data_IF_604107831613
#
_entry.id   IF_604107831613
#
_cell.length_a   1.000
_cell.length_b   1.000
_cell.length_c   1.000
_cell.angle_alpha   90.00
_cell.angle_beta   90.00
_cell.angle_gamma   90.00
#
_symmetry.space_group_name_H-M   'P 1'
#
loop_
_entity.id
_entity.type
_entity.pdbx_description
1 polymer ?
#
# COMPACT_ATOMS: atom_id res chain seq x y z
N UNK A 1 -25.09 58.99 -25.03
CA UNK A 1 -23.67 60.47 -26.16
C UNK A 1 -22.72 59.22 -26.05
N UNK A 2 -22.23 59.22 -27.06
CA UNK A 2 -21.17 58.94 -28.18
C UNK A 2 -20.68 57.90 -27.68
N UNK A 3 -20.23 56.50 -28.31
CA UNK A 3 -19.89 56.16 -29.85
C UNK A 3 -18.34 56.76 -29.68
N UNK A 4 -17.44 55.79 -29.57
CA UNK A 4 -16.24 55.63 -30.21
C UNK A 4 -15.83 54.18 -30.84
N UNK A 5 -15.97 54.09 -32.22
CA UNK A 5 -15.42 52.76 -33.28
C UNK A 5 -13.93 53.12 -32.94
N UNK A 6 -13.05 52.17 -33.41
CA UNK A 6 -11.80 51.93 -34.17
C UNK A 6 -11.54 50.77 -34.19
N UNK A 7 -11.91 49.69 -35.33
CA UNK A 7 -10.94 49.48 -36.55
C UNK A 7 -9.90 48.49 -36.47
N UNK A 8 -10.26 47.64 -36.79
CA UNK A 8 -8.98 46.97 -37.64
C UNK A 8 -7.35 46.85 -37.44
N UNK A 9 -7.06 45.47 -37.57
CA UNK A 9 -5.88 44.84 -38.32
C UNK A 9 -5.56 43.12 -38.11
N UNK A 10 -5.66 43.17 -39.24
CA UNK A 10 -5.82 41.65 -39.79
C UNK A 10 -3.99 41.28 -40.12
N UNK A 11 -3.18 40.36 -39.43
CA UNK A 11 -1.95 40.34 -39.97
C UNK A 11 -1.74 38.83 -39.98
N UNK A 12 -2.33 38.24 -41.22
CA UNK A 12 -1.41 36.63 -41.30
C UNK A 12 -0.07 36.71 -42.14
N UNK A 13 -0.06 36.20 -40.72
CA UNK A 13 1.98 35.46 -40.76
C UNK A 13 1.70 34.37 -41.01
N UNK A 14 1.83 33.36 -42.04
CA UNK A 14 1.96 32.01 -42.57
C UNK A 14 3.45 31.80 -42.10
N UNK A 15 3.45 31.34 -41.28
CA UNK A 15 4.80 30.86 -40.88
C UNK A 15 4.77 29.15 -40.90
N UNK A 16 5.62 28.57 -42.31
CA UNK A 16 6.09 27.26 -42.91
C UNK A 16 6.98 27.03 -41.34
N UNK A 17 6.44 25.77 -40.75
CA UNK A 17 7.43 25.52 -39.57
C UNK A 17 7.37 23.48 -40.11
N UNK A 18 9.26 24.12 -40.79
CA UNK A 18 9.85 22.66 -41.33
C UNK A 18 10.23 21.97 -40.05
N UNK A 19 9.23 20.80 -39.84
CA UNK A 19 9.45 19.96 -38.81
C UNK A 19 10.80 18.95 -39.45
N UNK A 20 12.10 19.42 -39.38
CA UNK A 20 13.33 18.59 -39.13
C UNK A 20 13.51 17.79 -37.81
N UNK A 21 12.62 16.79 -38.19
CA UNK A 21 13.04 15.29 -37.20
C UNK A 21 14.53 15.05 -37.30
N UNK A 22 14.88 15.32 -35.97
CA UNK A 22 15.90 14.81 -35.05
C UNK A 22 15.48 14.11 -34.47
N UNK A 23 15.78 12.65 -35.30
CA UNK A 23 15.82 11.33 -34.23
C UNK A 23 16.88 11.19 -33.29
N UNK A 24 16.51 11.88 -32.11
CA UNK A 24 17.57 11.78 -31.09
C UNK A 24 17.07 10.23 -30.79
N UNK A 25 18.47 9.67 -31.13
CA UNK A 25 18.29 8.26 -30.54
C UNK A 25 18.01 8.37 -28.60
N UNK A 26 16.66 8.22 -28.15
CA UNK A 26 16.53 7.91 -26.73
C UNK A 26 18.18 7.22 -26.07
N UNK A 27 18.84 7.86 -25.41
CA UNK A 27 19.48 6.78 -24.31
C UNK A 27 18.87 5.67 -23.75
N UNK A 28 18.97 4.51 -23.78
CA UNK A 28 18.70 3.68 -23.11
C UNK A 28 18.28 3.45 -21.81
N UNK A 29 17.05 3.92 -21.06
CA UNK A 29 16.74 4.07 -19.50
C UNK A 29 16.88 2.78 -19.18
N UNK A 30 18.13 2.79 -18.25
CA UNK A 30 18.04 1.72 -17.69
C UNK A 30 16.97 1.38 -16.85
N UNK A 31 16.80 -0.07 -16.75
CA UNK A 31 15.31 -0.46 -15.63
C UNK A 31 15.32 0.48 -14.34
N UNK A 32 14.76 0.97 -13.68
CA UNK A 32 14.67 1.45 -12.74
C UNK A 32 15.40 0.09 -11.50
N UNK A 33 16.51 0.40 -10.93
CA UNK A 33 16.67 -0.88 -9.88
C UNK A 33 15.79 -0.94 -9.28
N UNK A 34 15.15 -2.23 -8.75
CA UNK A 34 13.96 -2.56 -8.67
C UNK A 34 14.43 -2.38 -6.74
N UNK A 35 13.82 -1.70 -6.16
CA UNK A 35 13.88 -1.12 -4.61
C UNK A 35 14.13 -2.74 -4.04
N UNK A 36 14.82 -2.75 -3.55
CA UNK A 36 15.16 -4.19 -2.40
C UNK A 36 13.16 -4.30 -1.70
N UNK A 37 13.04 -5.62 -1.87
CA UNK A 37 11.93 -6.11 -1.60
C UNK A 37 12.06 -6.39 0.17
N UNK A 38 10.86 -5.53 0.49
CA UNK A 38 10.79 -5.52 2.07
C UNK A 38 10.59 -7.31 3.01
N UNK A 39 11.31 -7.52 3.77
CA UNK A 39 11.23 -8.52 3.92
C UNK A 39 9.76 -8.75 4.49
N UNK A 40 9.52 -10.47 3.94
CA UNK A 40 7.89 -10.46 4.34
C UNK A 40 7.23 -10.57 5.16
N UNK A 41 7.83 -10.93 6.36
CA UNK A 41 7.91 -11.29 8.07
C UNK A 41 8.09 -9.75 8.66
N UNK A 42 9.06 -9.16 8.43
CA UNK A 42 8.88 -7.96 8.73
C UNK A 42 7.60 -6.83 8.73
N UNK A 43 7.29 -7.05 7.36
CA UNK A 43 6.04 -6.06 6.64
C UNK A 43 5.07 -6.99 7.44
N UNK A 44 4.46 -8.02 7.76
CA UNK A 44 3.83 -8.97 8.35
C UNK A 44 3.38 -8.64 9.55
N UNK A 45 4.47 -8.53 10.54
CA UNK A 45 5.02 -8.62 11.98
C UNK A 45 4.13 -6.61 12.08
N UNK A 46 4.65 -5.86 11.34
CA UNK A 46 4.50 -4.68 11.47
C UNK A 46 3.08 -4.21 11.28
N UNK A 47 2.63 -5.31 10.23
CA UNK A 47 0.83 -5.02 10.12
C UNK A 47 0.34 -5.54 11.09
N UNK A 48 0.47 -6.98 11.41
CA UNK A 48 -0.26 -7.57 12.88
C UNK A 48 -0.25 -6.34 14.10
N UNK A 49 0.87 -6.03 14.30
CA UNK A 49 0.85 -5.20 15.70
C UNK A 49 0.57 -4.15 15.41
N UNK A 50 -0.16 -2.97 14.70
CA UNK A 50 -0.75 -2.32 14.09
C UNK A 50 -2.06 -2.15 14.63
N UNK A 51 -2.72 -3.90 13.85
CA UNK A 51 -3.85 -3.99 13.85
C UNK A 51 -4.63 -4.51 15.51
N UNK A 52 -3.47 -5.50 15.77
CA UNK A 52 -3.75 -5.44 17.41
C UNK A 52 -3.46 -4.42 18.19
N UNK A 53 -2.79 -3.79 18.33
CA UNK A 53 -2.52 -2.22 19.31
C UNK A 53 -3.85 -1.59 18.55
N UNK A 54 -4.88 -1.44 17.50
CA UNK A 54 -5.80 -0.67 17.49
C UNK A 54 -7.11 -1.43 17.57
N UNK A 55 -7.25 -2.70 17.56
CA UNK A 55 -8.21 -3.81 18.56
C UNK A 55 -8.19 -3.48 20.13
N UNK A 56 -6.65 -3.38 20.62
CA UNK A 56 -7.10 -3.58 22.17
C UNK A 56 -7.26 -1.97 22.43
N UNK A 57 -6.65 -1.11 21.85
CA UNK A 57 -7.16 -0.03 22.77
C UNK A 57 -8.89 -0.01 22.37
N UNK A 58 -9.57 -0.83 21.71
CA UNK A 58 -10.82 -0.52 21.86
C UNK A 58 -11.38 0.27 21.26
N UNK A 59 -10.80 1.09 19.94
CA UNK A 59 -11.54 1.46 19.22
C UNK A 59 -12.48 1.84 18.42
N UNK A 60 -13.40 2.44 17.70
CA UNK A 60 -14.56 1.43 17.12
C UNK A 60 -14.25 0.93 15.92
N UNK A 61 -15.03 0.06 16.38
CA UNK A 61 -15.10 -1.20 15.30
C UNK A 61 -15.70 -0.66 13.76
N UNK A 62 -14.99 -0.71 13.09
CA UNK A 62 -14.95 0.81 11.87
C UNK A 62 -15.66 -0.64 10.83
N UNK A 63 -15.94 -1.67 11.16
CA UNK A 63 -16.35 -2.31 10.15
C UNK A 63 -15.66 -2.97 8.85
N UNK A 64 -14.40 -2.66 9.23
CA UNK A 64 -13.50 -3.35 8.08
C UNK A 64 -12.99 -4.35 8.13
N UNK A 65 -13.24 -5.66 7.15
CA UNK A 65 -13.45 -6.98 7.18
C UNK A 65 -11.62 -6.55 6.92
N UNK A 66 -10.85 -7.84 6.72
CA UNK A 66 -9.62 -8.28 6.80
C UNK A 66 -9.02 -7.36 5.57
N UNK A 67 -9.57 -7.94 4.40
CA UNK A 67 -9.29 -7.38 3.09
C UNK A 67 -9.07 -5.49 3.13
N UNK A 68 -9.99 -5.22 4.03
CA UNK A 68 -9.80 -3.80 3.60
C UNK A 68 -8.67 -3.36 4.15
N UNK A 69 -8.22 -3.87 5.45
CA UNK A 69 -7.28 -3.62 6.39
C UNK A 69 -5.92 -4.56 6.07
N UNK A 70 -6.18 -4.86 4.50
CA UNK A 70 -4.82 -5.50 3.98
C UNK A 70 -4.19 -6.70 4.62
N UNK A 71 -4.93 -7.17 5.16
CA UNK A 71 -4.46 -8.69 5.62
C UNK A 71 -4.77 -10.24 4.85
N UNK A 72 -4.38 -10.98 4.54
CA UNK A 72 -4.37 -12.35 3.87
C UNK A 72 -5.47 -12.82 5.22
N UNK A 73 -6.34 -14.11 4.64
CA UNK A 73 -7.56 -14.78 5.82
C UNK A 73 -6.14 -15.09 6.97
N UNK A 74 -5.18 -15.68 6.52
CA UNK A 74 -4.19 -16.14 7.60
C UNK A 74 -3.73 -15.23 8.50
N UNK A 75 -3.05 -14.08 8.15
CA UNK A 75 -3.06 -12.98 8.87
C UNK A 75 -4.01 -12.69 9.82
N UNK A 76 -5.47 -12.78 9.20
CA UNK A 76 -6.20 -12.50 9.82
C UNK A 76 -6.74 -13.19 11.35
N UNK A 77 -7.00 -14.53 10.68
CA UNK A 77 -7.16 -15.62 11.91
C UNK A 77 -5.48 -15.33 13.41
N UNK A 78 -4.61 -15.23 12.31
CA UNK A 78 -3.48 -15.09 13.47
C UNK A 78 -3.91 -13.74 14.45
N UNK A 79 -4.36 -12.60 14.19
CA UNK A 79 -4.51 -11.36 14.40
C UNK A 79 -5.79 -11.59 15.32
N UNK A 80 -6.80 -12.38 15.12
CA UNK A 80 -8.10 -12.72 16.23
C UNK A 80 -7.58 -13.65 17.10
N UNK A 81 -6.71 -14.10 16.61
CA UNK A 81 -6.13 -15.24 18.05
C UNK A 81 -4.86 -14.62 18.92
N UNK A 82 -4.23 -13.56 18.64
CA UNK A 82 -3.25 -13.00 18.73
C UNK A 82 -4.10 -11.69 19.82
N UNK A 83 -4.87 -11.10 19.55
CA UNK A 83 -6.02 -9.97 20.37
C UNK A 83 -6.62 -10.90 21.44
N UNK A 84 -7.54 -12.01 21.06
CA UNK A 84 -7.83 -12.71 22.03
C UNK A 84 -7.21 -13.12 23.14
N UNK A 85 -5.49 -13.64 23.15
CA UNK A 85 -5.01 -13.58 23.64
C UNK A 85 -4.33 -12.64 24.56
N UNK A 86 -4.52 -11.60 24.24
CA UNK A 86 -3.87 -10.49 24.75
C UNK A 86 -4.72 -9.53 25.92
N UNK A 87 -5.78 -9.66 25.57
CA UNK A 87 -7.08 -9.85 26.76
C UNK A 87 -7.23 -10.57 27.25
N UNK A 88 -6.93 -12.31 27.16
CA UNK A 88 -7.15 -13.09 28.28
C UNK A 88 -6.00 -13.03 29.42
N UNK A 89 -4.60 -12.19 28.94
CA UNK A 89 -3.56 -12.17 30.13
C UNK A 89 -3.64 -10.49 30.56
N UNK A 90 -4.36 -9.85 29.82
CA UNK A 90 -4.81 -8.71 30.74
C UNK A 90 -3.45 -7.55 30.83
N UNK A 91 -3.55 -6.85 31.81
CA UNK A 91 -2.35 -6.06 32.03
C UNK A 91 -1.12 -6.69 32.34
N UNK A 92 -1.20 -7.42 32.49
CA UNK A 92 0.30 -8.58 32.83
C UNK A 92 1.22 -8.74 31.67
N UNK A 93 1.03 -8.25 30.64
CA UNK A 93 1.88 -8.27 29.41
C UNK A 93 2.98 -7.76 29.04
N UNK A 94 4.29 -8.05 28.74
CA UNK A 94 5.23 -7.20 29.01
C UNK A 94 4.80 -6.20 27.54
N UNK A 95 5.71 -4.95 27.90
CA UNK A 95 5.32 -4.04 26.54
C UNK A 95 5.59 -4.53 25.33
N UNK A 96 7.02 -5.23 24.83
CA UNK A 96 6.84 -6.36 23.66
C UNK A 96 6.41 -7.12 23.28
N UNK A 97 5.34 -7.37 24.26
CA UNK A 97 4.76 -8.53 23.98
C UNK A 97 3.62 -8.77 22.99
N UNK A 98 2.97 -8.47 22.02
CA UNK A 98 2.20 -7.92 21.26
C UNK A 98 3.20 -7.71 19.48
N UNK A 99 4.45 -7.59 19.65
CA UNK A 99 5.17 -7.28 18.03
C UNK A 99 5.81 -8.46 18.44
N UNK A 100 6.36 -9.43 19.75
CA UNK A 100 6.98 -11.00 19.64
C UNK A 100 6.29 -11.31 19.29
N UNK A 101 4.85 -12.00 20.00
CA UNK A 101 3.87 -12.88 19.10
C UNK A 101 3.18 -12.39 17.92
N UNK A 102 3.10 -10.75 17.55
CA UNK A 102 2.77 -11.21 15.69
C UNK A 102 4.21 -11.64 15.27
N UNK A 103 5.21 -11.27 15.41
CA UNK A 103 6.46 -11.91 15.13
C UNK A 103 6.42 -13.34 14.46
N UNK A 104 6.18 -14.19 15.82
CA UNK A 104 6.03 -15.41 15.83
C UNK A 104 5.25 -16.05 15.06
N UNK A 105 4.35 -15.70 14.86
CA UNK A 105 2.91 -16.04 13.75
C UNK A 105 3.22 -15.53 11.92
N UNK A 106 3.56 -14.43 12.03
CA UNK A 106 4.35 -13.79 10.89
C UNK A 106 5.39 -14.84 10.08
N UNK A 107 6.35 -15.10 11.01
CA UNK A 107 7.19 -16.17 10.58
C UNK A 107 6.57 -17.79 10.08
N UNK A 108 5.80 -18.26 10.98
CA UNK A 108 4.68 -19.46 10.66
C UNK A 108 4.04 -18.92 9.57
N UNK A 109 3.42 -17.76 9.14
CA UNK A 109 2.72 -17.81 8.23
C UNK A 109 3.64 -17.78 6.97
N UNK A 110 4.62 -17.12 6.77
CA UNK A 110 5.39 -16.83 5.36
C UNK A 110 6.19 -18.19 5.09
N UNK A 111 6.62 -18.95 6.06
CA UNK A 111 7.72 -20.00 6.03
C UNK A 111 6.55 -21.17 5.40
N UNK A 112 4.95 -21.08 5.64
CA UNK A 112 3.98 -22.02 4.80
C UNK A 112 4.12 -21.99 3.33
N UNK A 113 4.21 -23.06 2.72
CA UNK A 113 4.17 -23.14 1.02
C UNK A 113 2.73 -22.71 0.94
N UNK A 114 3.00 -21.60 -0.37
CA UNK A 114 1.31 -21.40 -1.04
C UNK A 114 0.22 -22.15 -1.33
N UNK A 115 -0.82 -22.07 -0.70
CA UNK A 115 -2.12 -23.10 -0.74
C UNK A 115 -2.50 -23.34 -2.06
N UNK A 116 -1.72 -24.48 -2.90
CA UNK A 116 -2.45 -24.93 -3.74
C UNK A 116 -3.99 -25.00 -3.98
N UNK A 117 -4.76 -24.93 -3.42
CA UNK A 117 -6.13 -25.79 -3.06
C UNK A 117 -6.80 -24.10 -3.62
N UNK A 118 -6.92 -23.77 -4.71
CA UNK A 118 -7.96 -22.67 -4.50
C UNK A 118 -8.00 -22.55 -6.23
N UNK A 119 -8.23 -23.31 -6.97
CA UNK A 119 -8.71 -24.05 -8.57
C UNK A 119 -9.78 -23.80 -8.05
N UNK A 120 -10.31 -22.47 -9.14
CA UNK A 120 -11.70 -22.48 -8.90
C UNK A 120 -12.07 -23.66 -10.22
N UNK A 121 -13.37 -24.34 -10.17
CA UNK A 121 -13.79 -25.15 -10.87
C UNK A 121 -13.74 -24.71 -12.05
#
# INVERSE_FOLDING_TARGET
>A
MTADRTTAAAVLLTGLLAVAGCGAAEPASMPPSAAPRPDPVAACTAQLTYWADEDLRGGPDRGFDYQERGLTGAQADALADLVAQARAEGSALPPDWVATQARERCTAIVARPPSTAGGWP
#
